data_IF_691176047664
#
_entry.id   IF_691176047664
#
_cell.length_a   1.000
_cell.length_b   1.000
_cell.length_c   1.000
_cell.angle_alpha   90.00
_cell.angle_beta   90.00
_cell.angle_gamma   90.00
#
_symmetry.space_group_name_H-M   'P 1'
#
loop_
_entity.id
_entity.type
_entity.pdbx_description
1 polymer ?
#
# COMPACT_ATOMS: atom_id res chain seq x y z
N UNK A 1 26.74 30.94 -21.87
CA UNK A 1 25.93 30.08 -21.89
C UNK A 1 25.64 28.59 -21.14
N UNK A 2 24.42 28.16 -20.49
CA UNK A 2 24.61 27.23 -20.00
C UNK A 2 24.78 26.08 -20.16
N UNK A 3 25.65 25.19 -19.85
CA UNK A 3 25.86 24.04 -20.01
C UNK A 3 24.72 22.95 -18.85
N UNK A 4 24.04 21.91 -19.46
CA UNK A 4 22.86 21.50 -19.31
C UNK A 4 23.89 20.33 -17.40
N UNK A 5 23.36 20.28 -16.53
CA UNK A 5 23.85 19.17 -15.13
C UNK A 5 22.87 18.59 -14.95
N UNK A 6 23.00 17.06 -15.87
CA UNK A 6 22.09 16.05 -15.51
C UNK A 6 22.24 15.45 -13.75
N UNK A 7 21.31 14.61 -13.30
CA UNK A 7 21.23 13.17 -12.09
C UNK A 7 21.73 13.95 -10.97
N UNK A 8 20.53 14.56 -10.24
CA UNK A 8 20.36 14.57 -9.13
C UNK A 8 19.77 13.21 -8.00
N UNK A 9 20.04 12.16 -8.62
CA UNK A 9 18.97 11.07 -8.04
C UNK A 9 20.17 9.90 -7.05
N UNK A 10 21.03 10.17 -7.49
CA UNK A 10 22.37 9.05 -7.05
C UNK A 10 22.41 10.07 -5.56
N UNK A 11 22.99 9.48 -4.51
CA UNK A 11 23.47 10.12 -2.99
C UNK A 11 24.64 8.91 -2.20
N UNK A 12 25.59 9.57 -1.88
CA UNK A 12 26.70 9.00 -1.52
C UNK A 12 26.92 9.06 -0.19
N UNK A 13 27.19 8.99 1.33
CA UNK A 13 27.32 9.17 2.29
C UNK A 13 28.83 9.48 2.38
N UNK A 14 28.68 10.29 3.77
CA UNK A 14 29.95 10.60 4.39
C UNK A 14 29.96 10.75 6.10
N UNK A 15 30.13 10.62 7.02
CA UNK A 15 29.71 10.01 8.56
C UNK A 15 29.93 11.26 9.32
N UNK A 16 29.13 11.69 9.91
CA UNK A 16 29.18 12.35 11.80
C UNK A 16 28.08 11.99 12.57
N UNK A 17 28.29 11.75 13.66
CA UNK A 17 27.18 11.28 14.92
C UNK A 17 26.58 12.00 16.16
N UNK A 18 25.52 11.44 16.85
CA UNK A 18 24.92 11.74 17.84
C UNK A 18 23.41 12.58 17.67
N UNK A 19 22.47 11.78 18.94
CA UNK A 19 22.57 10.94 20.31
C UNK A 19 20.96 10.51 20.54
N UNK A 20 20.73 9.95 21.37
CA UNK A 20 19.61 9.31 21.61
C UNK A 20 18.37 9.93 22.94
N UNK A 21 17.09 9.73 22.80
CA UNK A 21 16.10 8.96 23.88
C UNK A 21 14.67 8.73 23.43
N UNK A 22 14.16 7.58 24.02
CA UNK A 22 13.80 6.78 25.42
C UNK A 22 13.11 6.66 26.05
N UNK A 23 12.50 5.61 26.10
CA UNK A 23 11.31 4.47 26.22
C UNK A 23 10.19 5.35 27.39
N UNK A 24 9.05 4.87 28.07
CA UNK A 24 8.60 3.22 27.94
C UNK A 24 6.80 2.92 28.18
N UNK A 25 6.46 2.05 27.79
CA UNK A 25 5.93 1.28 28.39
C UNK A 25 3.59 1.75 29.46
N UNK A 26 2.70 1.67 28.47
CA UNK A 26 1.52 0.62 29.58
C UNK A 26 0.90 -0.15 28.75
N UNK A 27 0.52 -1.06 29.63
CA UNK A 27 0.02 -2.25 28.49
C UNK A 27 -1.44 -3.27 29.31
N UNK A 28 -2.24 -3.58 28.73
CA UNK A 28 -3.65 -4.36 28.77
C UNK A 28 -4.69 -4.21 29.19
N UNK A 29 -5.67 -4.31 28.42
CA UNK A 29 -6.83 -4.68 28.99
C UNK A 29 -7.59 -5.07 27.76
N UNK A 30 -7.76 -6.45 27.93
CA UNK A 30 -8.83 -7.66 26.86
C UNK A 30 -9.99 -7.40 27.19
N UNK A 31 -11.18 -6.87 26.60
CA UNK A 31 -12.19 -7.05 26.60
C UNK A 31 -13.43 -7.54 25.43
N UNK A 32 -13.25 -8.63 25.34
CA UNK A 32 -14.45 -9.46 23.97
C UNK A 32 -15.91 -9.31 24.71
N UNK A 33 -16.64 -8.41 24.05
CA UNK A 33 -17.81 -8.46 23.54
C UNK A 33 -18.51 -8.73 22.63
N UNK A 34 -19.00 -10.01 21.84
CA UNK A 34 -19.42 -10.30 20.60
C UNK A 34 -21.28 -9.72 21.21
N UNK A 35 -21.72 -9.04 19.76
CA UNK A 35 -23.05 -8.54 19.50
C UNK A 35 -23.65 -7.49 20.65
N UNK A 36 -22.59 -6.61 20.59
CA UNK A 36 -23.36 -5.11 21.54
C UNK A 36 -23.39 -4.19 20.54
N UNK A 37 -24.95 -4.00 20.40
CA UNK A 37 -25.09 -2.62 19.01
C UNK A 37 -24.07 -1.52 19.42
N UNK A 38 -23.07 -0.40 18.29
CA UNK A 38 -22.33 -0.19 18.67
C UNK A 38 -23.11 1.68 19.39
N UNK A 39 -22.70 1.81 20.80
CA UNK A 39 -23.28 2.86 21.60
C UNK A 39 -22.79 4.45 20.78
N UNK A 40 -22.09 4.35 19.86
CA UNK A 40 -21.87 5.78 19.47
C UNK A 40 -22.56 5.92 18.13
N UNK A 41 -23.16 4.81 17.47
CA UNK A 41 -23.72 4.99 16.11
C UNK A 41 -24.87 4.24 16.06
N UNK A 42 -25.26 4.03 17.03
CA UNK A 42 -26.65 2.84 17.33
C UNK A 42 -26.85 1.50 15.73
N UNK A 43 -25.52 1.22 15.35
CA UNK A 43 -25.45 0.51 14.42
C UNK A 43 -25.72 0.97 12.88
N UNK A 44 -25.82 2.49 13.07
CA UNK A 44 -26.02 2.96 11.66
C UNK A 44 -24.41 3.00 10.93
N UNK A 45 -23.59 2.77 11.78
CA UNK A 45 -22.49 2.84 11.36
C UNK A 45 -21.47 4.51 10.65
N UNK A 46 -22.12 5.48 10.99
CA UNK A 46 -21.78 6.85 10.61
C UNK A 46 -22.68 7.85 12.01
N UNK A 47 -21.56 8.82 12.30
CA UNK A 47 -22.26 9.87 13.21
C UNK A 47 -21.75 11.37 12.63
N UNK A 48 -23.34 12.28 13.11
CA UNK A 48 -22.75 13.70 12.82
C UNK A 48 -21.56 14.14 13.63
N UNK A 49 -20.81 14.96 13.13
CA UNK A 49 -19.35 15.45 13.72
C UNK A 49 -20.01 16.62 13.29
N UNK A 50 -20.00 17.37 14.34
CA UNK A 50 -20.21 19.24 14.14
C UNK A 50 -19.49 19.97 12.73
N UNK A 51 -18.35 19.91 12.92
CA UNK A 51 -17.86 20.59 11.29
C UNK A 51 -17.74 19.98 10.25
N UNK A 52 -17.34 18.51 10.42
CA UNK A 52 -17.56 17.39 9.30
C UNK A 52 -18.37 16.83 8.38
N UNK A 53 -20.03 17.01 9.15
CA UNK A 53 -21.02 16.60 8.71
C UNK A 53 -21.11 14.78 9.13
N UNK A 54 -21.41 13.93 7.91
CA UNK A 54 -21.69 12.75 8.69
C UNK A 54 -20.14 11.60 7.96
N UNK A 55 -19.92 11.33 9.50
CA UNK A 55 -18.49 10.92 9.50
C UNK A 55 -18.35 9.18 9.96
N UNK A 56 -17.66 8.48 9.49
CA UNK A 56 -17.89 6.90 9.48
C UNK A 56 -17.73 6.88 10.97
N UNK A 57 -18.07 6.24 11.62
CA UNK A 57 -18.41 4.97 12.89
C UNK A 57 -17.23 4.33 13.16
N UNK A 58 -16.21 4.40 14.50
CA UNK A 58 -15.03 3.44 14.64
C UNK A 58 -15.61 1.96 14.50
N UNK A 59 -16.74 1.27 15.02
CA UNK A 59 -17.01 0.15 14.40
C UNK A 59 -16.93 -0.60 13.35
N UNK A 60 -17.39 0.80 12.48
CA UNK A 60 -17.28 0.65 11.13
C UNK A 60 -15.77 0.49 10.30
N UNK A 61 -15.23 1.31 11.06
CA UNK A 61 -13.66 1.21 10.81
C UNK A 61 -13.13 -0.07 11.20
N UNK A 62 -13.45 -0.91 12.59
CA UNK A 62 -12.84 -1.89 12.72
C UNK A 62 -12.92 -2.92 12.28
N UNK A 63 -14.64 -2.88 11.57
CA UNK A 63 -14.47 -4.38 11.24
C UNK A 63 -14.53 -3.95 9.52
N UNK A 64 -13.94 -3.58 8.74
CA UNK A 64 -13.79 -2.90 7.37
C UNK A 64 -12.54 -3.16 7.40
N UNK A 65 -12.08 -2.43 8.45
CA UNK A 65 -10.03 -2.85 8.46
C UNK A 65 -9.90 -4.32 8.12
N UNK A 66 -10.25 -5.43 9.21
CA UNK A 66 -9.89 -6.89 8.52
C UNK A 66 -10.25 -7.22 7.41
N UNK A 67 -11.64 -7.09 7.13
CA UNK A 67 -12.45 -7.28 5.67
C UNK A 67 -11.36 -6.58 4.66
N UNK A 68 -11.18 -5.32 4.15
CA UNK A 68 -10.08 -4.86 3.24
C UNK A 68 -8.66 -5.42 3.62
N UNK A 69 -8.47 -5.58 4.88
CA UNK A 69 -6.88 -6.32 5.28
C UNK A 69 -6.98 -7.68 4.18
N UNK A 70 -7.71 -8.80 4.57
CA UNK A 70 -8.01 -9.62 3.52
C UNK A 70 -7.98 -9.63 2.06
N UNK A 71 -8.45 -8.91 2.16
CA UNK A 71 -9.20 -8.78 0.49
C UNK A 71 -7.71 -7.88 -0.32
N UNK A 72 -7.28 -7.57 0.30
CA UNK A 72 -5.73 -6.61 -0.02
C UNK A 72 -4.85 -7.85 -0.10
N UNK A 73 -4.90 -9.05 -0.03
CA UNK A 73 -3.98 -10.41 -0.07
C UNK A 73 -2.42 -9.40 0.01
N UNK A 74 -1.93 -8.50 1.25
CA UNK A 74 -1.00 -8.45 1.62
C UNK A 74 -0.34 -9.75 2.29
N UNK A 75 0.51 -10.26 2.08
CA UNK A 75 1.32 -11.16 2.32
C UNK A 75 1.00 -10.92 4.32
N UNK A 76 0.79 -12.54 5.25
CA UNK A 76 1.06 -12.48 6.50
C UNK A 76 2.06 -11.83 6.81
N UNK A 77 3.29 -11.92 6.46
CA UNK A 77 4.85 -11.92 6.91
C UNK A 77 5.08 -10.11 7.30
N UNK A 78 3.82 -9.57 6.29
CA UNK A 78 3.73 -7.62 6.41
C UNK A 78 3.02 -7.65 7.09
N UNK A 79 1.61 -8.49 7.87
CA UNK A 79 0.87 -7.69 8.66
C UNK A 79 1.45 -6.96 9.82
N UNK A 80 2.53 -7.15 10.19
CA UNK A 80 3.20 -6.06 11.68
C UNK A 80 4.05 -4.69 10.61
N UNK A 81 4.29 -4.72 9.57
CA UNK A 81 4.59 -3.66 9.26
C UNK A 81 3.50 -2.07 9.08
N UNK A 82 4.40 -1.29 9.33
CA UNK A 82 3.41 0.11 9.68
C UNK A 82 4.56 1.05 9.32
N UNK A 83 4.18 2.08 9.30
CA UNK A 83 5.09 3.76 9.65
C UNK A 83 5.71 3.73 10.72
N UNK A 84 4.97 3.70 11.61
CA UNK A 84 5.59 3.34 12.96
C UNK A 84 6.35 2.54 13.63
N UNK A 85 6.26 1.28 12.66
CA UNK A 85 7.34 0.03 12.97
C UNK A 85 8.55 0.42 11.91
N UNK A 86 8.56 1.33 10.64
CA UNK A 86 9.47 1.42 10.09
C UNK A 86 10.84 2.42 10.17
N UNK A 87 11.61 1.90 10.42
CA UNK A 87 13.21 2.91 11.38
C UNK A 87 14.06 3.57 9.98
N UNK A 88 13.74 4.35 9.12
CA UNK A 88 14.86 4.88 8.03
C UNK A 88 16.50 5.13 8.76
N UNK A 89 17.29 4.29 8.16
CA UNK A 89 18.48 3.94 8.51
C UNK A 89 19.18 4.94 7.48
N UNK A 90 19.29 5.28 6.17
CA UNK A 90 19.73 6.47 5.56
C UNK A 90 18.76 7.72 5.35
N UNK A 91 19.22 8.72 4.75
CA UNK A 91 18.50 10.14 4.47
C UNK A 91 17.67 9.63 2.97
N UNK A 92 18.00 8.56 2.41
CA UNK A 92 16.96 8.06 0.95
C UNK A 92 16.06 7.32 1.91
N UNK A 93 16.55 6.61 2.57
CA UNK A 93 14.84 6.06 3.10
C UNK A 93 13.62 6.54 3.92
N UNK A 94 14.27 7.61 4.07
CA UNK A 94 14.21 9.32 5.19
C UNK A 94 12.86 9.25 4.50
N UNK A 95 13.66 10.35 3.09
CA UNK A 95 12.45 11.04 2.18
C UNK A 95 11.44 9.53 1.32
N UNK A 96 11.91 8.23 1.36
CA UNK A 96 11.05 7.31 0.55
C UNK A 96 9.92 7.29 1.65
N UNK A 97 10.22 6.83 3.21
CA UNK A 97 9.09 7.48 4.06
C UNK A 97 8.01 8.43 4.12
N UNK A 98 9.31 9.68 4.50
CA UNK A 98 8.25 11.29 3.89
C UNK A 98 7.16 11.18 3.20
N UNK A 99 7.27 10.68 1.54
CA UNK A 99 6.88 10.55 0.49
C UNK A 99 5.90 9.62 0.80
N UNK A 100 6.37 8.57 1.32
CA UNK A 100 4.86 7.14 1.69
C UNK A 100 3.84 8.09 2.28
N UNK A 101 4.30 8.84 3.78
CA UNK A 101 3.67 8.93 4.54
C UNK A 101 2.47 10.51 4.21
N UNK A 102 3.27 11.39 3.78
CA UNK A 102 2.33 12.86 2.39
C UNK A 102 1.58 12.40 1.57
N UNK A 103 2.23 10.95 0.67
CA UNK A 103 0.90 10.26 0.27
C UNK A 103 -0.50 9.90 0.48
N UNK A 104 -0.08 9.15 1.74
CA UNK A 104 -1.43 8.62 2.59
C UNK A 104 -2.01 9.88 2.87
N UNK A 105 -1.38 11.42 3.32
CA UNK A 105 -1.93 12.16 3.97
C UNK A 105 -3.31 12.75 2.75
N UNK A 106 -2.14 13.16 1.56
CA UNK A 106 -2.86 13.49 0.32
C UNK A 106 -4.15 13.21 -0.42
N UNK A 107 -3.66 11.53 -0.54
CA UNK A 107 -4.72 10.68 -0.75
C UNK A 107 -6.28 11.02 -0.68
N UNK A 108 -7.44 11.51 -2.00
CA UNK A 108 -7.59 11.21 -3.22
C UNK A 108 -6.99 12.54 -4.10
N UNK A 109 -6.13 13.40 -3.56
CA UNK A 109 -5.60 14.24 -4.27
C UNK A 109 -4.30 13.98 -5.20
N UNK A 110 -3.51 12.79 -4.72
CA UNK A 110 -2.48 12.34 -5.92
C UNK A 110 -2.55 12.13 -6.77
N UNK A 111 -2.08 12.86 -7.88
CA UNK A 111 -2.37 12.70 -9.41
C UNK A 111 -1.43 11.44 -9.78
N UNK A 112 -0.64 10.80 -9.60
CA UNK A 112 0.77 9.97 -9.62
C UNK A 112 0.92 8.95 -8.50
N UNK A 113 0.92 7.89 -8.74
CA UNK A 113 1.76 7.03 -7.80
C UNK A 113 3.04 6.86 -7.66
N UNK A 114 3.56 5.76 -6.54
CA UNK A 114 5.14 5.73 -6.35
C UNK A 114 5.91 4.91 -6.98
N UNK A 115 6.66 4.31 -7.28
CA UNK A 115 7.80 4.14 -7.41
C UNK A 115 9.60 3.68 -6.33
N UNK A 116 8.99 2.47 -5.67
CA UNK A 116 10.33 2.69 -4.28
C UNK A 116 11.80 1.93 -5.43
N UNK A 117 12.81 2.43 -5.21
CA UNK A 117 14.11 1.53 -6.34
C UNK A 117 15.12 1.79 -4.63
N UNK A 118 15.84 0.69 -5.11
CA UNK A 118 16.82 0.37 -4.02
C UNK A 118 17.28 -0.76 -4.20
N UNK A 119 18.37 -1.40 -3.01
CA UNK A 119 18.76 -2.52 -3.00
C UNK A 119 17.85 -3.71 -2.25
N UNK A 120 17.86 -4.39 -1.91
CA UNK A 120 17.48 -5.69 -1.14
C UNK A 120 17.49 -5.10 0.29
N UNK A 121 16.79 -5.68 0.76
CA UNK A 121 16.59 -4.98 2.49
C UNK A 121 16.71 -4.21 2.83
N UNK A 122 16.84 -2.74 2.04
CA UNK A 122 16.11 -0.95 2.78
C UNK A 122 14.49 -1.06 2.73
N UNK A 123 13.78 -2.34 2.90
CA UNK A 123 12.30 -2.11 3.11
C UNK A 123 11.13 -1.80 2.47
N UNK A 124 12.01 -1.56 1.13
CA UNK A 124 11.15 -0.88 0.00
C UNK A 124 9.46 -1.76 0.08
N UNK A 125 9.34 -3.27 0.09
CA UNK A 125 7.86 -3.65 0.65
C UNK A 125 7.00 -3.40 2.06
N UNK A 126 7.91 -3.17 2.82
CA UNK A 126 7.67 -2.72 4.02
C UNK A 126 6.98 -1.39 3.94
N UNK A 127 7.46 0.02 3.51
CA UNK A 127 6.97 0.95 3.07
C UNK A 127 5.37 0.68 2.59
N UNK A 128 5.58 -0.14 1.11
CA UNK A 128 4.41 -0.27 0.33
C UNK A 128 3.44 -1.06 1.35
N UNK A 129 3.62 -1.77 1.94
CA UNK A 129 2.90 -2.43 3.21
C UNK A 129 2.15 -1.47 3.90
N UNK A 130 3.18 -0.64 4.76
CA UNK A 130 2.56 0.30 5.51
C UNK A 130 1.70 0.96 5.13
N UNK A 131 1.87 1.93 3.96
CA UNK A 131 1.11 2.59 2.95
C UNK A 131 -0.17 2.27 2.89
N UNK A 132 -0.06 0.89 2.04
CA UNK A 132 -1.45 0.07 2.05
C UNK A 132 -2.48 0.09 3.44
N UNK A 133 -1.98 -0.02 4.24
CA UNK A 133 -2.55 -0.52 5.78
C UNK A 133 -2.96 0.55 6.17
N UNK A 134 -2.19 2.19 6.13
CA UNK A 134 -2.77 3.34 6.76
C UNK A 134 -3.76 3.69 5.29
N UNK A 135 -3.84 3.64 4.32
CA UNK A 135 -5.02 3.27 3.73
C UNK A 135 -6.36 3.11 3.60
N UNK A 136 -5.93 1.85 3.93
CA UNK A 136 -7.22 0.91 4.08
C UNK A 136 -8.24 1.71 5.87
N UNK A 137 -6.76 1.78 6.59
CA UNK A 137 -7.11 2.15 8.14
C UNK A 137 -7.70 3.33 8.52
N UNK A 138 -6.96 4.66 8.04
CA UNK A 138 -7.76 6.08 8.05
C UNK A 138 -8.60 6.05 6.73
N UNK A 139 -8.26 5.89 5.45
CA UNK A 139 -9.47 6.19 4.43
C UNK A 139 -10.18 5.21 3.80
N UNK A 140 -10.44 4.18 4.40
CA UNK A 140 -11.13 2.65 3.85
C UNK A 140 -11.20 2.78 2.59
N UNK A 141 -9.87 2.55 1.88
CA UNK A 141 -9.49 2.89 1.03
C UNK A 141 -9.09 0.96 0.39
N UNK A 142 -10.11 0.84 -1.39
CA UNK A 142 -9.81 -0.42 -1.72
C UNK A 142 -8.45 -0.72 -1.95
N UNK A 143 -7.16 -1.31 -1.46
CA UNK A 143 -5.97 -1.45 -1.82
C UNK A 143 -6.13 -2.61 -2.06
N UNK A 144 -5.04 -3.12 -3.08
CA UNK A 144 -4.37 -4.36 -3.40
C UNK A 144 -2.90 -4.65 -3.43
N UNK A 145 -2.37 -5.59 -3.08
CA UNK A 145 -1.55 -6.13 -3.16
C UNK A 145 -0.97 -7.32 -4.04
N UNK A 146 0.39 -7.26 -5.18
CA UNK A 146 0.57 -8.44 -5.21
C UNK A 146 2.18 -8.70 -5.76
N UNK A 147 3.08 -9.61 -5.03
CA UNK A 147 3.68 -9.75 -6.06
C UNK A 147 3.91 -10.03 -7.78
N UNK A 148 4.73 -9.02 -8.29
CA UNK A 148 4.91 -9.38 -9.47
C UNK A 148 4.64 -10.45 -10.32
N UNK A 149 5.28 -11.72 -10.03
CA UNK A 149 5.48 -12.89 -10.82
C UNK A 149 4.33 -13.76 -10.16
N UNK A 150 3.83 -14.02 -9.24
CA UNK A 150 2.91 -14.53 -8.69
C UNK A 150 1.38 -13.97 -9.76
N UNK A 151 1.51 -12.61 -9.53
CA UNK A 151 0.11 -12.23 -10.06
C UNK A 151 0.74 -12.42 -12.03
N UNK A 152 1.59 -12.56 -12.97
CA UNK A 152 1.81 -12.77 -14.08
C UNK A 152 1.68 -14.53 -14.53
N UNK A 153 1.98 -15.19 -13.30
CA UNK A 153 1.56 -16.38 -13.16
C UNK A 153 0.31 -17.02 -13.12
N UNK A 154 -0.76 -16.19 -12.26
CA UNK A 154 -1.99 -16.59 -12.38
C UNK A 154 -2.74 -16.00 -13.63
N UNK A 155 -2.12 -14.74 -14.47
CA UNK A 155 -2.82 -14.24 -15.72
C UNK A 155 -2.51 -15.49 -16.80
N UNK A 156 -0.96 -15.90 -16.84
CA UNK A 156 -0.93 -17.12 -17.58
C UNK A 156 -1.46 -18.47 -17.31
N UNK A 157 -2.03 -19.26 -15.76
CA UNK A 157 -2.37 -20.35 -15.73
C UNK A 157 -4.19 -20.35 -16.15
N UNK A 158 -4.58 -18.98 -16.53
CA UNK A 158 -6.14 -18.32 -16.94
C UNK A 158 -5.86 -18.85 -18.16
N UNK A 159 -5.42 -18.84 -19.02
CA UNK A 159 -5.55 -19.27 -20.59
C UNK A 159 -5.08 -20.88 -21.04
N UNK A 160 -4.76 -21.84 -19.31
CA UNK A 160 -5.68 -22.83 -19.92
C UNK A 160 -7.02 -23.24 -19.53
N UNK A 161 -6.80 -24.36 -20.98
CA UNK A 161 -8.37 -24.43 -21.71
C UNK A 161 -8.96 -25.64 -20.34
N UNK A 162 -8.10 -25.92 -19.59
CA UNK A 162 -8.77 -26.58 -18.48
C UNK A 162 -9.08 -25.82 -17.22
N UNK A 163 -8.64 -24.74 -17.04
CA UNK A 163 -9.14 -24.10 -16.01
C UNK A 163 -10.55 -23.31 -15.72
N UNK A 164 -11.32 -23.53 -15.07
CA UNK A 164 -12.36 -22.77 -14.99
C UNK A 164 -12.51 -21.32 -14.71
N UNK A 165 -11.36 -20.83 -14.80
CA UNK A 165 -10.51 -19.29 -14.44
C UNK A 165 -10.68 -18.54 -15.62
N UNK A 166 -11.18 -17.85 -16.04
CA UNK A 166 -11.26 -16.93 -16.83
C UNK A 166 -10.13 -15.66 -16.35
N UNK A 167 -9.41 -15.22 -17.56
CA UNK A 167 -8.16 -14.24 -17.02
C UNK A 167 -8.49 -13.38 -16.67
N UNK A 168 -10.35 -12.87 -16.75
CA UNK A 168 -10.93 -11.72 -16.22
C UNK A 168 -10.92 -11.38 -14.94
N UNK A 169 -11.42 -13.08 -14.21
CA UNK A 169 -11.24 -12.90 -12.91
C UNK A 169 -10.53 -12.79 -12.01
N UNK A 170 -9.43 -12.56 -12.91
CA UNK A 170 -7.35 -12.43 -12.32
C UNK A 170 -7.54 -11.08 -12.30
N UNK A 171 -7.95 -10.31 -13.43
CA UNK A 171 -7.55 -8.65 -13.96
C UNK A 171 -8.80 -7.93 -13.35
N UNK A 172 -9.89 -7.87 -12.96
CA UNK A 172 -10.95 -7.52 -12.43
C UNK A 172 -10.70 -6.97 -11.48
N UNK A 173 -10.23 -7.40 -10.37
CA UNK A 173 -9.37 -6.82 -9.02
C UNK A 173 -8.57 -5.91 -9.03
N UNK A 174 -7.54 -6.41 -10.26
CA UNK A 174 -6.25 -5.55 -10.28
C UNK A 174 -6.09 -4.17 -11.43
N UNK A 175 -8.25 -3.97 -12.16
CA UNK A 175 -8.26 -3.08 -12.66
C UNK A 175 -9.25 -1.97 -11.42
N UNK A 176 -10.08 -2.56 -10.70
CA UNK A 176 -10.88 -1.80 -9.54
C UNK A 176 -10.26 -2.11 -8.74
N UNK A 177 -9.47 -2.36 -7.71
CA UNK A 177 -8.53 -1.86 -6.86
C UNK A 177 -8.26 -0.07 -7.03
N UNK A 178 -8.41 0.97 -6.10
CA UNK A 178 -8.00 2.02 -6.06
C UNK A 178 -6.74 2.39 -6.06
N UNK A 179 -5.78 1.88 -5.61
CA UNK A 179 -4.33 1.69 -5.29
C UNK A 179 -4.43 -0.01 -5.28
N UNK A 180 -3.36 -0.04 -6.11
CA UNK A 180 -2.26 -1.63 -6.56
C UNK A 180 -0.75 -1.17 -6.27
N UNK A 181 -0.34 -2.11 -5.34
CA UNK A 181 1.13 -2.28 -4.92
C UNK A 181 1.67 -3.54 -5.68
N UNK A 182 2.29 -3.78 -6.63
CA UNK A 182 3.01 -4.37 -7.80
C UNK A 182 4.98 -4.82 -7.05
N UNK A 183 4.88 -5.60 -6.00
CA UNK A 183 6.54 -5.75 -5.71
C UNK A 183 7.24 -6.74 -6.61
N UNK A 184 8.64 -6.76 -6.14
CA UNK A 184 9.61 -7.60 -6.92
C UNK A 184 9.68 -7.14 -8.12
N UNK A 185 9.44 -6.09 -8.81
CA UNK A 185 9.54 -5.49 -10.27
C UNK A 185 11.02 -5.12 -10.35
N UNK A 186 11.72 -5.99 -11.05
CA UNK A 186 13.31 -6.21 -11.76
C UNK A 186 13.96 -7.58 -11.17
N UNK A 187 13.46 -8.61 -10.46
CA UNK A 187 13.64 -9.39 -9.85
C UNK A 187 14.40 -11.19 -11.01
N UNK A 188 13.92 -10.46 -12.38
CA UNK A 188 14.40 -11.13 -13.49
C UNK A 188 14.18 -10.01 -14.70
N UNK A 189 15.23 -10.82 -16.02
CA UNK A 189 15.06 -9.55 -17.48
C UNK A 189 13.66 -9.74 -17.70
N UNK A 190 12.82 -9.14 -17.97
CA UNK A 190 10.95 -9.51 -18.73
C UNK A 190 11.04 -9.71 -19.78
N UNK A 191 10.32 -10.61 -19.94
CA UNK A 191 10.22 -11.26 -21.46
C UNK A 191 9.38 -10.24 -22.27
N UNK A 192 9.35 -10.09 -23.42
CA UNK A 192 8.04 -9.07 -23.93
C UNK A 192 6.74 -9.14 -23.43
N UNK A 193 6.27 -10.60 -23.53
CA UNK A 193 4.84 -11.11 -22.60
C UNK A 193 4.81 -10.07 -21.12
N UNK A 194 5.77 -10.26 -20.48
CA UNK A 194 5.60 -9.78 -19.01
C UNK A 194 5.95 -8.46 -19.26
N UNK A 195 6.55 -7.57 -19.98
CA UNK A 195 6.43 -6.44 -20.52
C UNK A 195 4.89 -5.58 -20.95
N UNK A 196 4.36 -6.42 -21.80
CA UNK A 196 3.23 -5.93 -22.32
C UNK A 196 2.02 -6.32 -21.82
N UNK A 197 2.45 -7.09 -20.61
CA UNK A 197 1.39 -7.39 -19.79
C UNK A 197 1.36 -6.12 -18.58
N UNK A 198 2.51 -5.99 -18.20
CA UNK A 198 2.77 -4.89 -16.80
C UNK A 198 2.42 -3.76 -17.62
N UNK A 199 2.72 -3.09 -18.80
CA UNK A 199 2.11 -2.13 -19.53
C UNK A 199 0.54 -1.76 -19.89
N UNK A 200 0.27 -2.79 -19.97
CA UNK A 200 -1.54 -3.05 -19.98
C UNK A 200 -1.77 -2.71 -18.70
N UNK A 201 -1.53 -3.06 -17.53
CA UNK A 201 -2.00 -3.15 -16.39
C UNK A 201 -1.72 -1.66 -15.63
N UNK A 202 -0.56 -1.38 -16.15
CA UNK A 202 -0.54 0.42 -15.43
C UNK A 202 -1.31 1.24 -16.29
N UNK A 203 -1.31 1.18 -17.65
CA UNK A 203 -1.78 1.78 -19.16
C UNK A 203 -3.24 2.04 -18.95
N UNK A 204 -3.97 0.48 -18.31
CA UNK A 204 -5.31 0.89 -17.86
C UNK A 204 -6.01 1.35 -16.68
N UNK A 205 -4.95 1.02 -15.37
CA UNK A 205 -5.21 1.59 -14.17
C UNK A 205 -5.19 3.40 -14.27
N UNK A 206 -4.05 4.06 -15.15
CA UNK A 206 -3.65 5.59 -15.71
C UNK A 206 -4.85 6.23 -15.93
N UNK A 207 -5.46 5.20 -17.41
CA UNK A 207 -6.54 5.90 -17.89
C UNK A 207 -7.80 5.93 -17.01
N UNK A 208 -7.70 4.66 -16.22
CA UNK A 208 -9.10 5.10 -15.17
C UNK A 208 -8.87 5.72 -13.90
N UNK A 209 -7.71 6.80 -13.97
CA UNK A 209 -7.34 7.69 -12.25
C UNK A 209 -6.93 6.41 -11.19
N UNK A 210 -6.67 5.74 -11.87
CA UNK A 210 -6.62 4.22 -10.42
C UNK A 210 -4.75 4.25 -9.98
N UNK A 211 -4.52 4.41 -8.64
CA UNK A 211 -3.03 4.90 -8.10
C UNK A 211 -2.20 3.37 -8.34
N UNK A 212 -0.70 3.41 -9.22
CA UNK A 212 -0.20 2.21 -9.10
C UNK A 212 1.26 2.21 -8.62
#
# INVERSE_FOLDING_TARGET
MSTDSSDKRILRIVDRPQKNYGNDLIEKANVTVKDSVCQFCFGTGTWMHPDKGAILCECRRSNSRDELFKASRIPSLFRKCSFGSYHPATPTQQWAFDYAQNFVKEYPDVGRGLLFMGSVGVGKTHLAAALLKDLMGEKAVHCLFYESGSLLKAIQDSYNPVSENSEMRVLAPVYQAEVLVLDELGATVPTSWVRDTLYQIINTRYINRKLT
#
